data_IF_142683879215
#
_entry.id   IF_142683879215
#
_cell.length_a   1.000
_cell.length_b   1.000
_cell.length_c   1.000
_cell.angle_alpha   90.00
_cell.angle_beta   90.00
_cell.angle_gamma   90.00
#
_symmetry.space_group_name_H-M   'P 1'
#
loop_
_entity.id
_entity.type
_entity.pdbx_description
1 polymer ?
#
# COMPACT_ATOMS: atom_id res chain seq x y z
N UNK A 1 -6.81 -9.04 -34.70
CA UNK A 1 -6.67 -8.28 -33.38
C UNK A 1 -6.76 -9.47 -32.25
N UNK A 2 -5.60 -9.56 -31.85
CA UNK A 2 -5.76 -10.12 -30.40
C UNK A 2 -6.33 -9.91 -29.18
N UNK A 3 -6.03 -10.41 -28.30
CA UNK A 3 -6.93 -10.03 -27.12
C UNK A 3 -5.60 -8.96 -26.32
N UNK A 4 -4.40 -8.60 -26.49
CA UNK A 4 -3.29 -8.69 -26.17
C UNK A 4 -3.54 -6.96 -26.78
N UNK A 5 -3.86 -6.76 -27.89
CA UNK A 5 -4.32 -5.95 -28.92
C UNK A 5 -5.24 -4.85 -28.63
N UNK A 6 -6.43 -5.68 -28.07
CA UNK A 6 -7.91 -5.35 -27.60
C UNK A 6 -7.71 -4.19 -26.13
N UNK A 7 -6.57 -5.12 -25.65
CA UNK A 7 -6.22 -4.22 -24.01
C UNK A 7 -5.51 -3.05 -24.26
N UNK A 8 -4.81 -2.83 -25.45
CA UNK A 8 -4.40 -2.11 -25.65
C UNK A 8 -5.06 -0.79 -25.79
N UNK A 9 -6.16 -1.23 -27.10
CA UNK A 9 -7.07 -0.17 -27.70
C UNK A 9 -8.39 0.19 -26.58
N UNK A 10 -8.29 -0.31 -25.01
CA UNK A 10 -9.24 -0.73 -24.59
C UNK A 10 -8.69 0.91 -23.73
N UNK A 11 -7.72 -0.02 -23.19
CA UNK A 11 -6.90 1.05 -22.42
C UNK A 11 -6.73 2.77 -22.73
N UNK A 12 -6.13 2.50 -23.99
CA UNK A 12 -6.81 3.94 -24.88
C UNK A 12 -7.82 4.95 -24.64
N UNK A 13 -8.69 3.77 -24.60
CA UNK A 13 -10.31 4.56 -24.29
C UNK A 13 -10.51 4.69 -22.86
N UNK A 14 -10.00 4.35 -21.88
CA UNK A 14 -9.74 4.11 -20.86
C UNK A 14 -10.92 3.04 -20.46
N UNK A 15 -11.43 2.31 -20.87
CA UNK A 15 -12.57 0.92 -20.73
C UNK A 15 -11.89 -0.08 -19.89
N UNK A 16 -11.24 0.60 -18.88
CA UNK A 16 -10.43 -0.57 -18.07
C UNK A 16 -11.61 -1.84 -17.36
N UNK A 17 -12.83 -1.85 -17.37
CA UNK A 17 -13.80 -2.82 -17.07
C UNK A 17 -13.51 -3.89 -18.16
N UNK A 18 -13.16 -3.41 -19.22
CA UNK A 18 -13.61 -4.36 -20.62
C UNK A 18 -12.60 -5.36 -20.45
N UNK A 19 -11.24 -4.61 -19.75
CA UNK A 19 -9.67 -5.56 -20.05
C UNK A 19 -9.90 -6.65 -18.92
N UNK A 20 -11.02 -6.14 -17.86
CA UNK A 20 -10.95 -6.87 -16.85
C UNK A 20 -11.73 -8.36 -16.86
N UNK A 21 -13.19 -7.61 -17.52
CA UNK A 21 -13.96 -8.72 -17.77
C UNK A 21 -13.34 -9.79 -18.51
N UNK A 22 -12.74 -9.38 -19.82
CA UNK A 22 -12.15 -10.53 -20.72
C UNK A 22 -11.16 -10.83 -20.68
N UNK A 23 -10.31 -10.35 -20.03
CA UNK A 23 -8.71 -11.43 -18.91
C UNK A 23 -9.33 -12.03 -18.25
N UNK A 24 -10.05 -11.89 -16.94
CA UNK A 24 -11.13 -13.08 -15.84
C UNK A 24 -11.74 -13.88 -16.45
N UNK A 25 -12.37 -13.84 -17.32
CA UNK A 25 -13.13 -14.94 -18.23
C UNK A 25 -12.53 -16.01 -18.51
N UNK A 26 -10.92 -15.75 -18.80
CA UNK A 26 -9.69 -16.94 -19.38
C UNK A 26 -9.13 -17.65 -18.41
N UNK A 27 -9.41 -19.07 -18.19
CA UNK A 27 -8.66 -19.71 -17.52
C UNK A 27 -7.00 -19.37 -17.13
N UNK A 28 -6.71 -19.16 -15.89
CA UNK A 28 -5.21 -19.10 -15.46
C UNK A 28 -4.44 -19.39 -15.74
N UNK A 29 -4.64 -20.80 -16.68
CA UNK A 29 -3.38 -21.75 -17.45
C UNK A 29 -3.12 -21.15 -19.09
N UNK A 30 -4.22 -20.00 -19.65
CA UNK A 30 -4.41 -19.62 -20.70
C UNK A 30 -3.76 -18.29 -20.77
N UNK A 31 -3.61 -17.83 -19.24
CA UNK A 31 -2.98 -16.44 -19.77
C UNK A 31 -1.88 -16.39 -19.56
N UNK A 32 -0.90 -15.26 -20.49
CA UNK A 32 0.22 -15.44 -20.69
C UNK A 32 0.56 -14.12 -19.97
N UNK A 33 2.02 -14.16 -19.43
CA UNK A 33 2.56 -12.77 -19.22
C UNK A 33 1.76 -11.54 -19.09
N UNK A 34 1.72 -11.36 -20.46
CA UNK A 34 1.28 -10.28 -20.74
C UNK A 34 -0.11 -9.86 -20.50
N UNK A 35 -0.50 -10.78 -20.85
CA UNK A 35 -1.84 -10.55 -20.15
C UNK A 35 -2.72 -10.46 -19.15
N UNK A 36 -1.55 -10.96 -18.01
CA UNK A 36 -1.74 -10.45 -16.40
C UNK A 36 -1.08 -8.82 -16.34
N UNK A 37 -0.18 -8.94 -17.18
CA UNK A 37 0.21 -7.45 -16.97
C UNK A 37 -0.73 -6.67 -17.29
N UNK A 38 -1.24 -6.69 -18.45
CA UNK A 38 -2.34 -5.44 -18.54
C UNK A 38 -3.62 -5.72 -17.90
N UNK A 39 -3.87 -6.72 -17.33
CA UNK A 39 -5.00 -7.02 -15.80
C UNK A 39 -4.46 -5.95 -15.17
N UNK A 40 -2.98 -6.03 -14.72
CA UNK A 40 -3.04 -5.32 -13.32
C UNK A 40 -2.94 -4.15 -13.83
N UNK A 41 -2.57 -3.65 -15.06
CA UNK A 41 -2.80 -2.07 -15.38
C UNK A 41 -3.85 -1.48 -15.31
N UNK A 42 -5.02 -2.49 -15.49
CA UNK A 42 -6.72 -2.74 -15.27
C UNK A 42 -7.37 -1.75 -14.10
N UNK A 43 -6.54 -3.17 -13.39
CA UNK A 43 -6.57 -2.79 -11.82
C UNK A 43 -6.14 -1.25 -11.49
N UNK A 44 -4.81 -1.55 -12.08
CA UNK A 44 -4.29 0.11 -11.21
C UNK A 44 -5.41 1.25 -11.53
N UNK A 45 -5.80 1.11 -12.56
CA UNK A 45 -6.45 2.15 -13.49
C UNK A 45 -7.66 2.32 -13.35
N UNK A 46 -8.04 1.43 -12.58
CA UNK A 46 -10.04 1.22 -12.50
C UNK A 46 -9.75 1.60 -10.88
N UNK A 47 -9.04 1.64 -9.93
CA UNK A 47 -8.84 1.45 -8.40
C UNK A 47 -9.34 2.74 -8.48
N UNK A 48 -9.86 3.17 -7.08
CA UNK A 48 -10.28 5.09 -6.65
C UNK A 48 -9.26 4.79 -5.54
N UNK A 49 -9.58 5.94 -5.17
CA UNK A 49 -8.28 6.06 -4.39
C UNK A 49 -9.12 5.40 -2.86
N UNK A 50 -8.08 4.85 -1.95
CA UNK A 50 -8.62 4.05 -0.94
C UNK A 50 -9.50 2.20 -1.62
N UNK A 51 -9.15 1.86 -2.54
CA UNK A 51 -9.84 0.80 -2.95
C UNK A 51 -8.31 0.07 -2.99
N UNK A 52 -7.57 -0.62 -1.83
CA UNK A 52 -6.38 -1.08 -1.61
C UNK A 52 -6.80 -2.57 -2.30
N UNK A 53 -7.95 -2.92 -3.13
CA UNK A 53 -7.84 -4.52 -2.82
C UNK A 53 -7.27 -4.94 -4.24
N UNK A 54 -7.92 -3.35 -5.10
CA UNK A 54 -7.90 -3.27 -6.89
C UNK A 54 -5.54 -3.68 -6.75
N UNK A 55 -5.47 -2.65 -6.21
CA UNK A 55 -3.73 -2.24 -6.10
C UNK A 55 -2.88 -3.82 -5.37
N UNK A 56 -3.65 -4.79 -4.44
CA UNK A 56 -3.13 -6.04 -3.99
C UNK A 56 -3.26 -7.37 -5.14
N UNK A 57 -4.77 -6.98 -5.90
CA UNK A 57 -4.50 -7.77 -6.60
C UNK A 57 -4.12 -7.24 -8.10
N UNK A 58 -2.97 -6.87 -8.44
CA UNK A 58 -2.33 -5.95 -9.41
C UNK A 58 -0.77 -6.04 -9.12
N UNK A 59 -0.60 -6.29 -8.03
CA UNK A 59 1.02 -6.71 -7.10
C UNK A 59 0.91 -8.79 -7.65
N UNK A 60 -0.23 -9.08 -6.74
CA UNK A 60 -0.50 -10.80 -6.75
C UNK A 60 -0.32 -11.03 -8.01
N UNK A 61 -0.93 -10.35 -9.69
CA UNK A 61 -0.94 -10.97 -10.79
C UNK A 61 0.49 -10.89 -11.33
N UNK A 62 1.31 -9.34 -11.09
CA UNK A 62 2.68 -8.95 -11.42
C UNK A 62 3.91 -10.11 -11.09
N UNK A 63 3.69 -10.46 -9.70
CA UNK A 63 4.80 -10.84 -8.91
C UNK A 63 5.32 -12.42 -9.77
N UNK A 64 4.76 -12.82 -9.52
CA UNK A 64 5.18 -14.35 -10.33
C UNK A 64 6.09 -14.16 -11.64
N UNK A 65 5.93 -12.93 -12.71
CA UNK A 65 6.03 -12.69 -13.39
C UNK A 65 7.58 -12.05 -13.76
N UNK A 66 8.19 -11.42 -12.19
CA UNK A 66 9.23 -11.12 -12.47
C UNK A 66 10.26 -11.21 -12.98
N UNK A 67 11.17 -12.52 -13.08
CA UNK A 67 11.38 -12.99 -13.80
C UNK A 67 11.83 -13.10 -15.51
N UNK A 68 10.36 -12.57 -16.27
CA UNK A 68 10.05 -12.79 -17.46
C UNK A 68 10.20 -11.48 -17.57
N UNK A 69 9.70 -10.37 -16.86
CA UNK A 69 9.64 -9.08 -17.32
C UNK A 69 11.22 -7.74 -16.36
N UNK A 70 12.06 -9.14 -16.39
CA UNK A 70 13.51 -8.51 -15.85
C UNK A 70 14.08 -7.35 -16.80
N UNK A 71 14.01 -5.92 -15.74
CA UNK A 71 14.69 -5.02 -16.56
C UNK A 71 12.94 -3.87 -17.02
N UNK A 72 12.25 -4.39 -17.34
CA UNK A 72 11.22 -3.98 -17.83
C UNK A 72 10.69 -2.64 -16.94
N UNK A 73 10.45 -1.93 -17.92
CA UNK A 73 9.77 -0.34 -17.56
C UNK A 73 8.39 -0.85 -16.96
N UNK A 74 7.91 -0.71 -17.99
CA UNK A 74 5.99 -1.09 -18.06
C UNK A 74 5.61 -1.71 -16.56
N UNK A 75 6.44 -3.00 -16.63
CA UNK A 75 6.34 -4.08 -15.49
C UNK A 75 6.70 -3.17 -13.92
N UNK A 76 7.35 -2.69 -13.97
CA UNK A 76 8.42 -2.29 -12.59
C UNK A 76 7.39 -1.14 -12.43
N UNK A 77 7.22 0.08 -12.95
CA UNK A 77 6.09 1.24 -13.10
C UNK A 77 4.48 0.55 -12.25
N UNK A 78 4.57 -0.53 -12.84
CA UNK A 78 2.63 -0.63 -12.36
C UNK A 78 2.70 -1.56 -10.88
N UNK A 79 4.46 -2.46 -10.95
CA UNK A 79 4.05 -2.72 -9.58
C UNK A 79 4.19 -1.50 -8.74
N UNK A 80 5.29 -0.56 -8.77
CA UNK A 80 5.67 0.41 -7.73
C UNK A 80 3.99 1.50 -7.67
N UNK A 81 3.39 1.56 -9.07
CA UNK A 81 2.41 2.44 -8.95
C UNK A 81 1.38 1.65 -7.91
N UNK A 82 1.16 0.16 -7.91
CA UNK A 82 0.41 -0.45 -6.76
C UNK A 82 0.96 -0.51 -5.45
N UNK A 83 2.06 -0.53 -5.43
CA UNK A 83 2.28 -0.29 -3.71
C UNK A 83 2.64 1.04 -3.25
N UNK A 84 2.89 1.99 -4.08
CA UNK A 84 2.48 3.48 -3.63
C UNK A 84 0.98 4.26 -3.06
N UNK A 85 -0.05 3.57 -3.72
CA UNK A 85 -1.47 3.99 -3.18
C UNK A 85 -1.99 2.36 -2.37
N UNK A 86 -0.73 1.59 -2.10
CA UNK A 86 -0.84 0.63 -0.40
C UNK A 86 0.17 1.71 0.63
N UNK A 87 0.50 2.93 0.78
CA UNK A 87 1.32 3.54 1.12
C UNK A 87 2.69 3.34 1.48
N UNK A 88 2.79 1.83 0.61
CA UNK A 88 4.41 1.01 1.01
C UNK A 88 5.50 2.15 -0.09
N UNK A 89 5.62 3.85 0.54
CA UNK A 89 6.45 4.32 -0.63
C UNK A 89 7.91 3.62 -0.24
N UNK A 90 8.17 2.82 0.51
CA UNK A 90 9.28 2.04 0.63
C UNK A 90 9.79 1.04 -0.54
N UNK A 91 9.07 0.19 -0.70
CA UNK A 91 8.85 -0.87 -2.06
C UNK A 91 8.54 -0.13 -3.35
N UNK A 92 7.63 1.06 -3.52
CA UNK A 92 7.32 1.74 -4.24
C UNK A 92 8.62 2.76 -5.15
N UNK A 93 9.54 3.09 -3.87
CA UNK A 93 10.73 3.89 -4.05
C UNK A 93 11.69 2.61 -5.23
N UNK A 94 11.96 1.74 -4.67
CA UNK A 94 12.49 0.78 -5.80
C UNK A 94 11.76 0.48 -6.71
N UNK A 95 10.52 -0.17 -6.92
CA UNK A 95 10.21 -0.70 -8.56
C UNK A 95 10.65 0.92 -9.31
N UNK A 96 9.94 2.26 -8.85
CA UNK A 96 10.00 3.03 -9.44
C UNK A 96 11.61 3.79 -10.00
N UNK A 97 12.61 3.00 -9.36
CA UNK A 97 14.34 3.37 -9.73
C UNK A 97 14.44 2.44 -10.82
N UNK A 98 13.60 1.49 -10.78
CA UNK A 98 13.96 0.41 -11.75
C UNK A 98 13.51 0.47 -12.91
N UNK A 99 12.41 1.52 -12.89
CA UNK A 99 12.06 1.86 -14.18
C UNK A 99 12.29 3.12 -14.54
N UNK A 100 12.72 3.85 -13.75
CA UNK A 100 13.63 4.53 -14.15
C UNK A 100 14.87 4.04 -15.37
N UNK A 101 15.75 3.72 -14.37
CA UNK A 101 16.52 2.85 -15.34
C UNK A 101 16.59 2.81 -16.33
N UNK A 102 15.32 1.58 -16.97
CA UNK A 102 15.00 1.40 -17.85
C UNK A 102 14.55 1.70 -19.13
N UNK A 103 13.81 3.16 -18.65
CA UNK A 103 13.40 4.29 -19.32
C UNK A 103 14.43 5.29 -18.62
N UNK A 104 15.18 6.29 -19.10
CA UNK A 104 15.60 7.15 -18.10
C UNK A 104 15.16 8.29 -18.59
N UNK A 105 14.56 9.48 -18.43
CA UNK A 105 13.83 10.90 -18.42
C UNK A 105 12.47 10.63 -18.66
N UNK A 106 11.97 9.23 -18.17
CA UNK A 106 10.19 9.32 -17.76
C UNK A 106 9.91 10.35 -17.08
N UNK A 107 9.41 11.53 -17.02
CA UNK A 107 8.95 12.54 -16.56
C UNK A 107 7.70 11.97 -14.68
N UNK A 108 7.01 11.63 -15.67
CA UNK A 108 6.02 10.66 -14.22
C UNK A 108 6.82 9.98 -13.67
N UNK A 109 7.75 8.99 -13.89
CA UNK A 109 8.13 8.14 -13.02
C UNK A 109 9.12 8.63 -12.08
N UNK A 110 10.09 9.80 -12.62
CA UNK A 110 10.81 11.04 -11.79
C UNK A 110 10.06 11.66 -10.59
N UNK A 111 8.81 12.34 -11.10
CA UNK A 111 7.75 12.54 -9.84
C UNK A 111 7.24 11.75 -8.92
N UNK A 112 6.82 10.59 -8.95
CA UNK A 112 6.59 9.45 -8.53
C UNK A 112 8.06 9.12 -7.22
N UNK A 113 9.18 8.98 -7.43
CA UNK A 113 10.04 9.18 -7.15
C UNK A 113 10.12 10.15 -6.11
N UNK A 114 10.28 11.02 -6.43
CA UNK A 114 10.09 12.60 -5.76
C UNK A 114 9.09 12.50 -4.80
N UNK A 115 8.08 12.22 -4.68
CA UNK A 115 7.04 12.13 -3.92
C UNK A 115 7.15 11.21 -3.14
N UNK A 116 7.42 9.70 -3.23
CA UNK A 116 8.08 8.66 -2.46
C UNK A 116 8.99 9.19 -1.27
N UNK A 117 10.26 9.45 -1.81
CA UNK A 117 11.20 9.99 -1.19
C UNK A 117 10.75 11.22 -0.45
N UNK A 118 9.97 12.06 -0.56
CA UNK A 118 9.66 12.93 0.47
C UNK A 118 8.41 12.72 1.31
N UNK A 119 8.10 11.44 1.06
CA UNK A 119 7.30 10.71 2.26
C UNK A 119 7.92 10.12 3.24
N UNK A 120 8.85 9.22 2.49
CA UNK A 120 10.05 8.91 3.66
C UNK A 120 10.75 9.34 4.32
N UNK A 121 11.16 10.39 4.21
CA UNK A 121 11.62 11.75 4.73
C UNK A 121 10.58 12.33 5.64
N UNK A 122 9.62 12.28 5.76
CA UNK A 122 8.85 12.42 7.12
C UNK A 122 8.97 11.10 8.53
N UNK A 123 9.21 12.11 9.50
CA UNK A 123 9.51 11.53 10.50
C UNK A 123 8.72 10.07 11.17
N UNK A 124 7.44 9.96 10.96
CA UNK A 124 6.36 8.55 10.52
C UNK A 124 6.79 7.79 9.92
N UNK A 125 8.03 7.87 8.74
CA UNK A 125 8.48 6.81 8.07
C UNK A 125 9.84 6.58 8.45
N UNK A 126 10.34 6.91 9.78
CA UNK A 126 11.80 6.55 10.02
C UNK A 126 11.92 5.71 10.81
N UNK A 127 13.17 4.74 10.67
CA UNK A 127 13.07 3.35 11.84
C UNK A 127 12.92 3.92 12.89
N UNK A 128 13.60 4.97 13.37
CA UNK A 128 12.92 4.96 14.88
C UNK A 128 11.66 5.30 15.24
N UNK A 129 10.86 6.07 14.32
CA UNK A 129 9.20 6.07 14.83
C UNK A 129 8.94 4.93 14.60
N UNK A 130 9.13 3.97 13.67
CA UNK A 130 8.53 3.31 13.74
C UNK A 130 8.89 1.85 14.85
N UNK A 131 9.61 1.89 15.47
CA UNK A 131 10.09 1.19 16.60
C UNK A 131 9.42 1.34 17.83
N UNK A 132 9.34 3.19 17.95
CA UNK A 132 8.76 3.72 19.17
C UNK A 132 7.62 3.21 18.95
N UNK A 133 6.64 3.47 17.71
CA UNK A 133 5.13 3.05 17.72
C UNK A 133 4.95 1.76 17.75
N UNK A 134 5.90 0.34 17.28
CA UNK A 134 5.96 -0.73 17.60
C UNK A 134 6.31 -1.25 19.51
N UNK A 135 7.01 -0.27 20.30
CA UNK A 135 6.58 -0.57 21.37
C UNK A 135 5.67 -0.14 22.30
N UNK A 136 5.35 1.20 21.63
CA UNK A 136 4.03 1.93 22.43
C UNK A 136 2.96 1.20 22.37
N UNK A 137 2.75 0.37 21.07
CA UNK A 137 1.41 -0.67 20.41
C UNK A 137 1.80 -1.82 21.20
N UNK A 138 2.92 -2.21 22.07
CA UNK A 138 3.09 -3.67 22.95
C UNK A 138 2.67 -3.12 24.38
N UNK A 139 3.35 -2.06 24.66
CA UNK A 139 2.95 -1.37 26.01
C UNK A 139 1.38 -1.30 26.08
N UNK A 140 0.36 -0.99 25.10
CA UNK A 140 -0.55 -0.16 25.61
C UNK A 140 -1.50 -1.85 25.14
N UNK A 141 -1.01 -2.96 24.01
CA UNK A 141 -1.86 -4.27 24.67
C UNK A 141 -1.71 -5.02 25.58
N UNK A 142 -0.44 -4.69 26.21
CA UNK A 142 -0.08 -5.55 27.39
C UNK A 142 -0.55 -5.07 28.56
N UNK A 143 -1.20 -3.69 28.53
CA UNK A 143 -2.16 -2.88 29.43
C UNK A 143 -3.63 -2.97 29.33
N UNK A 144 -3.94 -3.37 28.10
CA UNK A 144 -5.66 -3.14 27.59
C UNK A 144 -6.34 -3.67 28.45
N UNK A 145 -6.29 -5.12 29.15
CA UNK A 145 -7.18 -5.19 29.83
C UNK A 145 -7.00 -4.54 31.37
N UNK A 146 -6.06 -4.11 31.66
CA UNK A 146 -6.12 -2.80 33.32
C UNK A 146 -6.92 -2.11 32.78
N UNK A 147 -6.58 -1.01 31.79
CA UNK A 147 -7.44 -0.18 30.58
C UNK A 147 -8.55 -0.15 30.58
N UNK A 148 -8.94 -1.55 29.82
CA UNK A 148 -10.56 -1.55 30.14
C UNK A 148 -11.44 -1.57 31.00
N UNK A 149 -10.37 -2.28 32.32
CA UNK A 149 -10.88 -2.29 33.63
C UNK A 149 -11.21 -0.91 34.04
N UNK A 150 -10.21 -0.10 34.03
CA UNK A 150 -10.51 1.32 34.64
C UNK A 150 -11.79 2.49 33.46
N UNK A 151 -12.05 1.88 31.96
CA UNK A 151 -13.15 2.24 31.66
C UNK A 151 -14.18 1.51 31.49
N UNK A 152 -14.56 0.51 32.23
CA UNK A 152 -15.99 -0.47 31.92
C UNK A 152 -16.14 -1.35 33.66
N UNK A 153 -15.09 -0.95 34.41
CA UNK A 153 -15.49 -1.54 35.72
C UNK A 153 -16.02 -0.85 36.83
N UNK A 154 -16.55 0.37 36.55
CA UNK A 154 -16.93 1.44 37.37
C UNK A 154 -19.16 0.78 37.00
N UNK A 155 -19.49 0.53 38.44
CA UNK A 155 -20.77 1.56 38.30
C UNK A 155 -20.98 2.54 37.39
N UNK A 156 -22.42 2.15 36.98
CA UNK A 156 -23.16 3.18 36.09
C UNK A 156 -23.04 5.14 36.41
N UNK A 157 -21.95 5.27 37.03
CA UNK A 157 -21.68 6.37 37.79
C UNK A 157 -20.41 7.09 37.25
N UNK A 158 -19.93 6.83 36.21
CA UNK A 158 -18.57 7.52 35.61
C UNK A 158 -17.08 6.40 36.49
N UNK A 159 -16.11 6.73 35.57
CA UNK A 159 -14.80 6.33 36.03
C UNK A 159 -14.25 7.44 37.69
N UNK A 160 -14.14 7.02 38.30
CA UNK A 160 -13.37 7.85 39.51
C UNK A 160 -12.43 8.90 39.08
N UNK A 161 -12.15 10.07 39.86
CA UNK A 161 -11.27 10.97 39.65
C UNK A 161 -9.96 10.73 39.45
N UNK A 162 -9.80 9.56 40.60
CA UNK A 162 -8.24 8.88 40.99
C UNK A 162 -8.12 7.65 39.31
N UNK A 163 -8.73 7.09 38.93
CA UNK A 163 -9.07 6.32 38.14
C UNK A 163 -8.59 7.14 36.44
N UNK A 164 -9.41 8.21 36.51
CA UNK A 164 -9.52 9.28 35.39
C UNK A 164 -7.85 9.60 35.42
N UNK A 165 -7.28 10.27 36.37
CA UNK A 165 -5.77 10.62 36.94
C UNK A 165 -4.75 9.62 36.35
N UNK A 166 -4.75 8.43 36.86
CA UNK A 166 -4.27 7.21 35.96
C UNK A 166 -4.35 6.92 34.87
N UNK A 167 -5.15 6.87 34.04
CA UNK A 167 -5.91 6.65 32.59
C UNK A 167 -5.08 7.81 31.61
N UNK A 168 -4.87 9.04 32.06
CA UNK A 168 -4.86 9.65 31.28
C UNK A 168 -3.03 9.94 31.83
N UNK A 169 -2.17 9.66 32.47
CA UNK A 169 -0.94 9.31 32.66
C UNK A 169 -0.31 8.37 32.31
N UNK A 170 -0.91 6.78 31.85
CA UNK A 170 -0.68 5.85 31.11
C UNK A 170 -0.44 6.25 29.83
N UNK A 171 -2.34 6.90 29.08
CA UNK A 171 -2.49 7.31 27.77
C UNK A 171 -1.21 8.16 27.43
N UNK A 172 -0.91 9.49 28.61
CA UNK A 172 0.36 10.48 28.27
C UNK A 172 1.40 9.71 27.57
N UNK A 173 2.11 9.04 28.92
CA UNK A 173 3.35 7.93 28.95
C UNK A 173 3.24 6.94 27.47
N UNK A 174 2.31 6.64 27.21
CA UNK A 174 2.50 5.75 25.43
C UNK A 174 2.34 6.42 24.65
N UNK A 175 1.74 7.70 24.48
CA UNK A 175 2.15 9.25 23.50
C UNK A 175 3.32 9.52 23.63
N UNK A 176 4.09 9.81 24.83
CA UNK A 176 5.56 9.91 25.09
C UNK A 176 6.72 8.87 24.14
N UNK A 177 6.06 7.55 24.14
CA UNK A 177 6.76 6.90 24.06
C UNK A 177 6.65 7.32 22.16
N UNK A 178 6.14 7.95 21.66
CA UNK A 178 5.44 7.68 20.36
C UNK A 178 6.34 9.04 19.85
N UNK A 179 5.99 10.34 20.51
CA UNK A 179 6.65 11.73 19.93
C UNK A 179 7.94 12.27 20.63
N UNK A 180 8.63 11.55 21.41
CA UNK A 180 9.61 11.81 22.24
C UNK A 180 11.00 11.22 21.26
#
# INVERSE_FOLDING_TARGET
>A
MTLLEKCQNWNGDREYQKIIDAIEALPEDERTPELDSELARAYNNRAEAGDRELFKKAIALLEPHAEYFSGDHCWNYRMAYAYYYLDREDLALEYFEAALKARPGDEDTQEFIEQCRSALALPLFSKDFRERTAEAWQTFASREAELRGLLCGGDKSGISPEDSEKLLRECGDILELVFT
#
